data_IF_072881728395
#
_entry.id   IF_072881728395
#
_cell.length_a   1.000
_cell.length_b   1.000
_cell.length_c   1.000
_cell.angle_alpha   90.00
_cell.angle_beta   90.00
_cell.angle_gamma   90.00
#
_symmetry.space_group_name_H-M   'P 1'
#
loop_
_entity.id
_entity.type
_entity.pdbx_description
1 polymer ?
#
# COMPACT_ATOMS: atom_id res chain seq x y z
N UNK A 1 14.09 -8.53 -18.87
CA UNK A 1 14.10 -8.25 -17.73
C UNK A 1 13.25 -8.75 -16.65
N UNK A 2 13.46 -9.38 -15.68
CA UNK A 2 12.61 -9.75 -14.33
C UNK A 2 11.85 -8.11 -13.53
N UNK A 3 10.63 -7.94 -13.79
CA UNK A 3 10.38 -7.09 -12.86
C UNK A 3 10.50 -7.40 -11.52
N UNK A 4 10.94 -6.58 -10.77
CA UNK A 4 11.18 -6.96 -9.12
C UNK A 4 10.09 -6.19 -8.42
N UNK A 5 9.16 -5.38 -9.41
CA UNK A 5 7.90 -4.79 -8.28
C UNK A 5 6.74 -4.28 -9.47
N UNK A 6 5.67 -4.92 -8.68
CA UNK A 6 4.04 -4.22 -9.40
C UNK A 6 3.65 -3.31 -8.48
N UNK A 7 3.49 -2.11 -8.61
CA UNK A 7 2.35 -1.43 -7.21
C UNK A 7 0.95 -1.74 -8.28
N UNK A 8 0.18 -2.03 -7.40
CA UNK A 8 -1.50 -1.95 -7.87
C UNK A 8 -2.29 -0.67 -7.07
N UNK A 9 -2.61 -0.03 -7.85
CA UNK A 9 -3.77 1.18 -7.20
C UNK A 9 -5.00 0.58 -7.92
N UNK A 10 -6.05 0.74 -6.70
CA UNK A 10 -7.28 0.68 -7.31
C UNK A 10 -7.94 1.89 -6.58
N UNK A 11 -8.43 2.53 -8.38
CA UNK A 11 -8.87 3.97 -8.49
C UNK A 11 -10.70 3.35 -8.50
N UNK A 12 -11.37 4.51 -7.18
CA UNK A 12 -12.25 5.10 -7.46
C UNK A 12 -13.24 6.30 -7.34
N UNK A 13 -13.41 7.17 -8.41
CA UNK A 13 -13.77 8.63 -7.86
C UNK A 13 -12.73 8.98 -7.18
N UNK A 14 -11.52 9.17 -7.32
CA UNK A 14 -10.79 10.13 -6.02
C UNK A 14 -9.02 10.69 -7.58
N UNK A 15 -9.75 11.42 -8.72
CA UNK A 15 -8.95 11.27 -9.63
C UNK A 15 -7.63 12.19 -9.29
N UNK A 16 -7.56 13.19 -8.82
CA UNK A 16 -6.24 13.85 -8.25
C UNK A 16 -5.51 13.62 -7.18
N UNK A 17 -6.09 12.77 -6.36
CA UNK A 17 -5.03 12.06 -5.59
C UNK A 17 -4.56 10.91 -6.16
N UNK A 18 -4.97 10.26 -7.04
CA UNK A 18 -4.33 8.99 -7.88
C UNK A 18 -3.48 9.94 -8.63
N UNK A 19 -3.67 10.72 -9.02
CA UNK A 19 -2.35 11.91 -9.84
C UNK A 19 -1.58 12.07 -9.20
N UNK A 20 -1.29 12.58 -7.45
CA UNK A 20 -0.04 12.65 -6.47
C UNK A 20 0.36 11.51 -6.25
N UNK A 21 -0.54 10.16 -6.44
CA UNK A 21 -0.18 8.91 -5.59
C UNK A 21 0.99 8.60 -6.99
N UNK A 22 0.80 8.36 -8.12
CA UNK A 22 1.01 8.06 -9.20
C UNK A 22 2.45 8.69 -9.30
N UNK A 23 2.38 10.12 -9.40
CA UNK A 23 3.71 10.86 -9.48
C UNK A 23 4.69 10.39 -8.28
N UNK A 24 4.11 10.24 -7.27
CA UNK A 24 5.26 10.45 -5.69
C UNK A 24 5.60 8.62 -6.03
N UNK A 25 5.11 7.18 -7.03
CA UNK A 25 5.49 6.30 -7.03
C UNK A 25 6.47 6.46 -8.15
N UNK A 26 6.46 7.21 -8.82
CA UNK A 26 7.41 7.12 -10.44
C UNK A 26 8.39 8.10 -9.89
N UNK A 27 8.68 8.71 -8.73
CA UNK A 27 9.91 9.19 -8.10
C UNK A 27 10.62 8.21 -7.23
N UNK A 28 9.64 7.66 -6.62
CA UNK A 28 10.07 6.26 -5.86
C UNK A 28 11.15 5.50 -6.76
N UNK A 29 10.57 4.78 -8.28
CA UNK A 29 11.30 3.92 -8.97
C UNK A 29 12.68 4.72 -9.49
N UNK A 30 12.60 6.18 -9.58
CA UNK A 30 14.19 6.54 -10.18
C UNK A 30 15.01 6.08 -9.00
N UNK A 31 14.54 6.50 -7.84
CA UNK A 31 15.38 5.76 -6.73
C UNK A 31 16.02 4.84 -6.15
N UNK A 32 14.52 3.83 -6.80
CA UNK A 32 15.16 1.92 -6.60
C UNK A 32 15.71 1.76 -7.61
N UNK A 33 15.82 2.36 -8.63
CA UNK A 33 16.41 2.00 -9.84
C UNK A 33 16.40 0.50 -10.49
N UNK A 34 15.40 -0.37 -10.16
CA UNK A 34 15.35 -1.83 -10.45
C UNK A 34 14.04 -1.59 -11.30
N UNK A 35 13.77 -2.75 -12.67
CA UNK A 35 12.44 -2.80 -12.99
C UNK A 35 11.19 -2.70 -12.21
N UNK A 36 10.29 -2.19 -12.69
CA UNK A 36 9.49 -1.82 -11.71
C UNK A 36 8.08 -1.54 -12.75
N UNK A 37 6.71 -1.72 -11.88
CA UNK A 37 5.35 -1.27 -13.16
C UNK A 37 4.56 -0.81 -12.00
N UNK A 38 3.69 -0.32 -13.12
CA UNK A 38 2.36 0.60 -12.05
C UNK A 38 0.95 0.05 -12.70
N UNK A 39 0.12 -0.72 -11.79
CA UNK A 39 -1.01 -1.17 -12.57
C UNK A 39 -2.14 -0.22 -12.18
N UNK A 40 -3.18 0.36 -12.44
CA UNK A 40 -4.26 1.36 -12.31
C UNK A 40 -5.24 0.49 -12.53
N UNK A 41 -6.35 0.35 -11.46
CA UNK A 41 -7.37 -0.44 -11.60
C UNK A 41 -8.68 0.28 -11.72
N UNK A 42 -9.20 1.00 -12.63
CA UNK A 42 -10.21 1.99 -12.56
C UNK A 42 -11.64 0.98 -12.01
N UNK A 43 -11.82 1.20 -11.01
CA UNK A 43 -13.10 0.38 -10.54
C UNK A 43 -14.53 0.35 -10.92
N UNK A 44 -14.47 1.30 -12.23
CA UNK A 44 -16.07 1.79 -12.40
C UNK A 44 -16.11 3.07 -12.30
N UNK A 45 -14.73 4.05 -12.33
CA UNK A 45 -15.42 5.82 -11.84
C UNK A 45 -16.48 6.38 -12.65
N UNK A 46 -16.86 7.24 -12.63
CA UNK A 46 -17.62 8.38 -12.94
C UNK A 46 -16.94 9.74 -13.18
N UNK A 47 -15.98 10.05 -12.09
CA UNK A 47 -15.23 11.37 -12.58
C UNK A 47 -14.18 11.49 -13.19
N UNK A 48 -13.76 10.57 -14.54
CA UNK A 48 -13.20 10.98 -15.70
C UNK A 48 -11.84 10.74 -15.93
N UNK A 49 -11.53 10.24 -14.51
CA UNK A 49 -10.14 10.36 -13.72
C UNK A 49 -9.34 8.82 -14.60
N UNK A 50 -9.32 8.06 -15.53
CA UNK A 50 -8.83 7.48 -16.13
C UNK A 50 -8.28 8.46 -17.67
N UNK A 51 -9.74 8.92 -18.11
CA UNK A 51 -9.53 9.67 -19.75
C UNK A 51 -8.45 10.68 -19.10
N UNK A 52 -8.57 11.77 -17.86
CA UNK A 52 -7.64 12.32 -17.81
C UNK A 52 -6.31 11.99 -17.21
N UNK A 53 -5.86 10.70 -16.68
CA UNK A 53 -4.51 9.93 -15.91
C UNK A 53 -3.90 9.14 -17.43
N UNK A 54 -4.49 8.98 -18.39
CA UNK A 54 -3.93 8.35 -19.91
C UNK A 54 -3.58 9.69 -20.45
N UNK A 55 -4.41 10.83 -20.42
CA UNK A 55 -3.89 11.75 -21.15
C UNK A 55 -2.30 12.64 -20.61
N UNK A 56 -2.07 12.44 -19.15
CA UNK A 56 -1.10 13.12 -18.47
C UNK A 56 -0.12 11.47 -18.72
N UNK A 57 -0.36 10.57 -18.46
CA UNK A 57 0.56 9.58 -18.46
C UNK A 57 0.71 8.65 -19.53
N UNK A 58 0.77 9.06 -21.07
CA UNK A 58 0.66 8.51 -22.20
C UNK A 58 1.84 6.93 -22.84
N UNK A 59 0.99 6.29 -22.41
CA UNK A 59 2.10 5.01 -22.68
C UNK A 59 3.33 4.82 -23.51
N UNK A 60 3.55 5.66 -24.48
CA UNK A 60 4.93 5.94 -24.98
C UNK A 60 5.97 6.79 -23.95
N UNK A 61 5.64 7.30 -23.25
CA UNK A 61 6.59 8.22 -22.73
C UNK A 61 6.40 7.98 -21.01
N UNK A 62 5.42 6.72 -20.35
CA UNK A 62 5.54 6.26 -19.09
C UNK A 62 5.41 4.54 -19.68
N UNK A 63 5.86 3.98 -20.39
CA UNK A 63 5.56 2.45 -20.62
C UNK A 63 5.11 1.40 -19.33
N UNK A 64 6.03 2.06 -18.36
CA UNK A 64 5.62 1.27 -17.24
C UNK A 64 4.56 1.37 -16.14
N UNK A 65 3.46 2.28 -16.71
CA UNK A 65 2.07 2.60 -15.69
C UNK A 65 1.12 1.90 -17.26
N UNK A 66 -0.30 1.49 -16.50
CA UNK A 66 -0.92 0.71 -17.19
C UNK A 66 -2.21 0.94 -16.71
N UNK A 67 -2.96 1.14 -17.40
CA UNK A 67 -4.53 1.35 -17.03
C UNK A 67 -5.41 0.41 -17.44
N UNK A 68 -6.22 -0.37 -16.39
CA UNK A 68 -7.13 -1.45 -16.41
C UNK A 68 -8.47 -0.70 -16.30
N UNK A 69 -9.46 -0.77 -17.04
CA UNK A 69 -10.92 -0.23 -17.11
C UNK A 69 -11.49 -1.68 -16.07
N UNK A 70 -12.80 -1.39 -15.11
CA UNK A 70 -13.93 -2.36 -15.22
C UNK A 70 -14.74 -1.84 -15.60
N UNK A 71 -15.39 -2.88 -16.02
CA UNK A 71 -16.93 -2.76 -16.95
C UNK A 71 -18.00 -2.07 -15.98
N UNK A 72 -17.57 -2.67 -14.16
CA UNK A 72 -18.64 -2.18 -13.07
C UNK A 72 -17.63 -2.54 -11.84
N UNK A 73 -18.20 -1.95 -10.92
CA UNK A 73 -17.54 -2.21 -9.47
C UNK A 73 -17.16 -3.24 -8.88
N UNK A 74 -16.32 -3.53 -8.92
CA UNK A 74 -16.13 -5.12 -8.46
C UNK A 74 -15.61 -5.21 -6.59
N UNK A 75 -15.11 -4.17 -6.23
CA UNK A 75 -14.83 -4.11 -5.07
C UNK A 75 -13.63 -4.04 -4.75
N UNK A 76 -13.01 -3.41 -3.68
CA UNK A 76 -11.40 -3.36 -3.60
C UNK A 76 -10.68 -4.79 -3.80
N UNK A 77 -11.13 -5.99 -3.58
CA UNK A 77 -10.77 -7.41 -3.44
C UNK A 77 -10.36 -7.72 -4.36
N UNK A 78 -11.45 -7.98 -5.08
CA UNK A 78 -11.38 -8.41 -6.63
C UNK A 78 -11.20 -7.78 -7.72
N UNK A 79 -10.80 -6.21 -7.24
CA UNK A 79 -10.53 -5.30 -8.53
C UNK A 79 -8.64 -5.58 -7.78
N UNK A 80 -7.71 -5.60 -7.00
CA UNK A 80 -6.65 -6.24 -6.53
C UNK A 80 -6.51 -7.39 -6.95
N UNK A 81 -7.17 -8.49 -6.80
CA UNK A 81 -6.82 -9.80 -7.08
C UNK A 81 -6.56 -9.93 -9.22
N UNK A 82 -7.93 -8.85 -9.70
CA UNK A 82 -7.55 -9.11 -10.99
C UNK A 82 -6.28 -8.42 -11.78
N UNK A 83 -5.75 -7.61 -10.64
CA UNK A 83 -4.32 -6.65 -11.21
C UNK A 83 -3.37 -7.75 -10.66
N UNK A 84 -3.20 -8.32 -9.38
CA UNK A 84 -2.43 -9.55 -9.08
C UNK A 84 -2.33 -10.30 -10.14
N UNK A 85 -3.28 -11.18 -10.82
CA UNK A 85 -3.19 -12.18 -11.75
C UNK A 85 -2.39 -11.55 -13.17
N UNK A 86 -2.34 -10.48 -13.78
CA UNK A 86 -2.15 -9.38 -14.55
C UNK A 86 -0.46 -9.19 -14.67
N UNK A 87 -0.17 -9.03 -12.80
CA UNK A 87 1.27 -8.34 -12.46
C UNK A 87 2.40 -9.25 -12.94
N UNK A 88 3.34 -8.79 -13.23
CA UNK A 88 4.79 -9.83 -13.14
C UNK A 88 6.06 -9.35 -12.45
N UNK A 89 6.07 -8.47 -11.11
CA UNK A 89 7.02 -8.41 -10.10
C UNK A 89 7.13 -9.35 -9.24
N UNK A 90 8.48 -9.50 -8.68
CA UNK A 90 9.00 -10.31 -7.69
C UNK A 90 7.74 -10.37 -6.81
N UNK A 91 7.78 -8.86 -6.44
CA UNK A 91 7.10 -8.26 -5.00
C UNK A 91 5.97 -7.58 -6.00
N UNK A 92 4.43 -7.67 -4.71
CA UNK A 92 3.29 -6.98 -4.94
C UNK A 92 3.15 -6.28 -4.18
N UNK A 93 2.93 -4.35 -4.51
CA UNK A 93 2.50 -3.68 -3.52
C UNK A 93 1.22 -3.20 -3.79
N UNK A 94 0.33 -3.39 -2.70
CA UNK A 94 -1.05 -3.16 -2.91
C UNK A 94 -0.76 -1.65 -2.09
N UNK A 95 -1.63 -0.62 -3.02
CA UNK A 95 -1.15 0.77 -2.56
C UNK A 95 -2.60 1.32 -2.44
N UNK A 96 -3.18 1.89 -1.90
CA UNK A 96 -3.95 2.75 -2.06
C UNK A 96 -4.05 4.45 -2.91
N UNK A 97 -5.19 4.77 -3.53
CA UNK A 97 -5.13 5.62 -4.38
C UNK A 97 -4.77 6.88 -3.83
N UNK A 98 -5.30 7.50 -2.52
CA UNK A 98 -4.89 8.67 -1.28
C UNK A 98 -3.71 8.94 -1.31
N UNK A 99 -2.54 8.13 -1.02
CA UNK A 99 -1.16 8.32 -0.57
C UNK A 99 -0.13 8.55 -1.37
N UNK A 100 0.69 8.99 -0.68
CA UNK A 100 1.63 9.83 -0.80
C UNK A 100 3.19 8.96 -0.82
N UNK A 101 3.68 8.28 -1.37
CA UNK A 101 5.12 7.56 -1.07
C UNK A 101 6.29 8.26 -0.85
N UNK A 102 7.08 8.22 0.02
CA UNK A 102 8.10 8.62 -0.07
C UNK A 102 9.52 8.39 -1.15
N UNK A 103 10.38 9.09 -1.52
CA UNK A 103 11.06 8.46 -2.17
C UNK A 103 11.56 7.14 -2.15
N UNK A 104 12.44 7.46 -0.98
CA UNK A 104 12.95 5.84 -0.71
C UNK A 104 12.23 5.08 -0.14
N UNK A 105 11.19 4.94 -0.06
CA UNK A 105 9.99 3.96 1.02
C UNK A 105 9.61 2.70 0.07
N UNK A 106 9.75 2.71 -1.31
CA UNK A 106 9.57 1.57 -1.96
C UNK A 106 11.30 1.30 -2.49
N UNK A 107 12.82 1.27 -2.13
CA UNK A 107 13.55 0.80 -2.13
C UNK A 107 14.06 0.03 -0.64
N UNK A 108 13.98 0.73 0.23
CA UNK A 108 13.77 -0.12 1.60
C UNK A 108 12.63 -0.95 2.23
N UNK A 109 11.99 -0.84 1.21
CA UNK A 109 10.87 -2.31 1.48
C UNK A 109 11.10 -3.33 0.84
N UNK A 110 11.53 -3.11 -0.72
CA UNK A 110 12.18 -3.86 -1.48
C UNK A 110 13.91 -4.79 -0.62
N UNK A 111 14.27 -3.77 -0.78
CA UNK A 111 15.79 -4.07 0.47
C UNK A 111 15.47 -5.08 1.78
N UNK A 112 14.85 -4.59 2.32
CA UNK A 112 13.87 -5.36 3.54
C UNK A 112 13.51 -6.64 3.12
N UNK A 113 12.77 -6.80 2.39
CA UNK A 113 12.30 -8.54 1.53
C UNK A 113 13.13 -8.97 1.23
N UNK A 114 14.59 -8.17 0.43
CA UNK A 114 15.27 -9.26 -0.18
C UNK A 114 16.51 -9.75 1.05
N UNK A 115 16.48 -8.95 2.09
CA UNK A 115 17.25 -9.45 3.26
C UNK A 115 16.27 -10.51 4.22
N UNK A 116 15.32 -10.45 4.32
CA UNK A 116 14.48 -11.22 4.90
C UNK A 116 13.52 -12.25 4.59
N UNK A 117 14.11 -13.64 3.61
CA UNK A 117 13.08 -14.12 2.60
C UNK A 117 11.99 -14.82 3.28
N UNK A 118 12.29 -14.90 5.16
CA UNK A 118 10.91 -15.51 5.84
C UNK A 118 9.96 -14.07 5.92
N UNK A 119 10.04 -13.50 5.25
CA UNK A 119 8.98 -11.90 5.50
C UNK A 119 8.08 -12.72 4.00
N UNK A 120 6.55 -12.44 4.25
CA UNK A 120 6.14 -12.66 3.24
C UNK A 120 4.62 -11.33 3.22
N UNK A 121 5.06 -10.30 3.54
CA UNK A 121 4.57 -9.20 3.71
C UNK A 121 5.27 -8.08 4.68
N UNK A 122 5.33 -6.87 3.96
CA UNK A 122 5.97 -5.99 4.67
C UNK A 122 4.99 -4.77 4.75
N UNK A 123 4.61 -4.11 5.46
CA UNK A 123 4.50 -2.54 5.71
C UNK A 123 5.30 -1.50 6.45
N UNK A 124 4.64 -0.29 6.11
CA UNK A 124 5.64 1.04 6.17
C UNK A 124 5.45 1.76 7.47
N UNK A 125 6.05 2.67 7.81
CA UNK A 125 5.48 3.18 9.32
C UNK A 125 4.96 4.79 8.48
N UNK A 126 3.48 5.18 8.43
CA UNK A 126 2.42 5.77 7.37
C UNK A 126 2.78 7.46 8.39
N UNK A 127 2.77 8.37 8.06
CA UNK A 127 2.40 9.61 8.48
C UNK A 127 1.21 10.08 7.96
N UNK A 128 0.38 10.95 8.82
CA UNK A 128 -0.96 11.53 8.59
C UNK A 128 -0.07 13.03 7.84
N UNK A 129 -1.67 13.44 7.13
CA UNK A 129 -1.11 15.29 6.62
C UNK A 129 -0.45 16.14 7.03
N UNK A 130 -0.24 15.93 8.51
CA UNK A 130 0.01 17.19 9.94
C UNK A 130 1.55 16.54 10.16
N UNK A 131 2.50 15.33 9.16
CA UNK A 131 3.72 14.41 9.50
C UNK A 131 3.42 13.96 11.03
N UNK A 132 2.74 13.85 11.24
CA UNK A 132 1.82 12.78 12.56
C UNK A 132 2.04 11.57 12.60
N UNK A 133 3.05 10.66 13.37
CA UNK A 133 2.63 8.85 13.20
C UNK A 133 0.87 8.99 13.29
N UNK A 134 0.90 7.39 12.10
CA UNK A 134 -0.36 7.25 11.60
C UNK A 134 -0.65 5.81 12.51
N UNK A 135 -0.88 5.83 13.46
CA UNK A 135 -1.59 4.66 14.55
C UNK A 135 -1.97 3.34 13.68
N UNK A 136 -2.65 3.52 12.70
CA UNK A 136 -3.29 2.52 11.51
C UNK A 136 -1.71 1.85 10.83
N UNK A 137 -0.91 2.32 10.99
CA UNK A 137 0.14 1.51 10.19
C UNK A 137 0.27 0.22 10.62
N UNK A 138 0.14 -0.20 11.94
CA UNK A 138 0.19 -1.89 12.38
C UNK A 138 -0.84 -1.86 13.27
N UNK A 139 -1.57 -2.96 13.30
CA UNK A 139 -2.72 -3.43 13.63
C UNK A 139 -2.05 -4.85 14.51
N UNK A 140 -2.91 -4.73 15.68
CA UNK A 140 -3.50 -6.53 16.26
C UNK A 140 -4.24 -6.39 15.41
N UNK A 141 -4.30 -7.99 15.74
CA UNK A 141 -5.50 -8.71 15.35
C UNK A 141 -6.55 -8.17 16.22
N UNK A 142 -8.04 -7.74 15.20
CA UNK A 142 -8.82 -7.63 16.18
C UNK A 142 -9.84 -8.66 16.33
N UNK A 143 -9.79 -9.35 17.39
CA UNK A 143 -10.32 -10.29 18.02
C UNK A 143 -11.25 -9.53 19.33
N UNK A 144 -12.60 -10.16 19.81
CA UNK A 144 -13.44 -9.46 20.36
C UNK A 144 -13.30 -8.69 21.13
N UNK A 145 -12.03 -9.12 22.44
CA UNK A 145 -11.60 -8.35 23.39
C UNK A 145 -10.94 -7.25 23.04
N UNK A 146 -9.87 -7.47 22.23
CA UNK A 146 -9.16 -6.54 21.28
C UNK A 146 -10.10 -4.99 21.28
N UNK A 147 -11.16 -5.56 20.30
CA UNK A 147 -11.78 -4.56 19.82
C UNK A 147 -13.16 -3.94 21.00
N UNK A 148 -13.04 -4.82 22.03
CA UNK A 148 -13.80 -4.51 23.33
C UNK A 148 -12.81 -3.06 23.96
N UNK A 149 -11.58 -3.26 24.09
CA UNK A 149 -10.87 -2.43 24.58
C UNK A 149 -10.63 -1.37 24.06
N UNK A 150 -10.74 -0.97 22.58
CA UNK A 150 -10.50 -0.01 21.43
C UNK A 150 -11.93 0.58 21.74
N UNK A 151 -12.85 -0.38 21.73
CA UNK A 151 -14.48 0.52 22.28
C UNK A 151 -14.44 1.13 23.69
N UNK A 152 -13.75 0.92 24.44
CA UNK A 152 -13.94 1.70 25.78
C UNK A 152 -12.96 2.61 25.63
N UNK A 153 -11.91 2.88 24.82
CA UNK A 153 -10.76 3.95 24.67
C UNK A 153 -9.84 3.41 25.56
N UNK A 154 -9.49 2.09 26.14
CA UNK A 154 -8.25 1.84 27.05
C UNK A 154 -7.27 1.77 26.43
N UNK A 155 -7.01 1.53 24.31
CA UNK A 155 -6.32 1.92 23.65
C UNK A 155 -4.95 2.95 23.89
N UNK A 156 -5.67 3.92 23.87
CA UNK A 156 -5.72 5.53 24.14
C UNK A 156 -5.12 5.51 25.47
N UNK A 157 -5.57 5.16 26.49
CA UNK A 157 -5.43 5.87 27.42
C UNK A 157 -4.29 4.89 28.29
N UNK A 158 -3.90 3.31 27.76
CA UNK A 158 -2.44 2.61 27.86
C UNK A 158 -1.96 2.55 26.62
N UNK A 159 -1.34 2.91 25.70
CA UNK A 159 -0.90 2.40 24.13
C UNK A 159 -0.06 1.81 24.59
N UNK A 160 0.94 1.72 25.52
CA UNK A 160 2.04 0.88 25.64
C UNK A 160 1.71 -0.27 26.39
N UNK A 161 0.36 -0.61 27.31
CA UNK A 161 0.46 -1.89 27.97
C UNK A 161 -0.56 -3.12 26.85
N UNK A 162 0.71 -4.40 27.00
CA UNK A 162 0.59 -5.27 25.85
C UNK A 162 -0.94 -6.08 25.86
N UNK A 163 -1.52 -5.71 26.45
CA UNK A 163 -3.26 -6.15 26.71
C UNK A 163 -4.10 -4.72 26.25
N UNK A 164 -3.93 -3.93 26.38
CA UNK A 164 -4.81 -2.50 25.75
C UNK A 164 -4.48 -1.84 24.82
N UNK A 165 -3.44 -2.04 24.81
CA UNK A 165 -2.75 -1.22 23.68
C UNK A 165 -2.66 -2.36 22.47
N UNK A 166 -3.26 -3.28 22.47
CA UNK A 166 -2.74 -4.63 21.82
C UNK A 166 -3.67 -3.57 20.20
N UNK A 167 -4.55 -3.40 19.53
CA UNK A 167 -5.17 -2.69 18.92
C UNK A 167 -4.30 -1.98 17.52
N UNK A 168 -3.38 -1.25 18.58
CA UNK A 168 -2.29 -0.66 17.87
C UNK A 168 -1.32 -1.16 17.55
N UNK A 169 -0.68 -1.84 18.59
CA UNK A 169 0.44 -2.32 18.99
C UNK A 169 1.74 -1.23 19.22
N UNK A 170 0.60 -0.73 20.50
CA UNK A 170 1.52 0.51 20.89
C UNK A 170 3.15 0.64 21.33
N UNK A 171 2.94 -0.31 22.08
CA UNK A 171 3.98 -1.30 22.81
C UNK A 171 5.29 -1.48 22.29
N UNK A 172 5.10 -1.81 20.75
CA UNK A 172 6.12 -1.78 19.94
C UNK A 172 7.14 -0.63 19.14
N UNK A 173 8.52 -0.46 19.18
CA UNK A 173 9.21 0.24 18.77
C UNK A 173 8.49 1.18 17.46
N UNK A 174 9.02 2.30 17.50
CA UNK A 174 8.43 3.00 15.98
C UNK A 174 9.91 3.41 15.04
N UNK A 175 10.91 3.12 15.54
CA UNK A 175 11.64 3.64 14.39
C UNK A 175 12.79 2.50 14.34
N UNK A 176 12.01 1.13 14.75
CA UNK A 176 12.54 -0.35 14.47
C UNK A 176 11.78 -1.45 13.65
N UNK A 177 12.80 -2.35 12.21
CA UNK A 177 11.21 -3.26 12.03
C UNK A 177 10.99 -3.82 13.20
N UNK A 178 10.01 -4.42 13.03
CA UNK A 178 8.95 -5.19 14.07
C UNK A 178 7.83 -6.27 13.72
N UNK A 179 7.61 -7.00 13.98
CA UNK A 179 6.54 -7.99 13.41
C UNK A 179 5.20 -7.43 13.99
N UNK A 180 4.31 -7.97 12.86
CA UNK A 180 3.10 -7.21 13.42
C UNK A 180 2.11 -8.51 12.90
N UNK A 181 0.84 -8.35 13.67
CA UNK A 181 -0.29 -9.02 13.23
C UNK A 181 -0.89 -9.24 11.95
N UNK A 182 -1.34 -8.02 11.52
CA UNK A 182 -2.15 -7.37 10.38
C UNK A 182 -1.44 -5.69 9.68
N UNK A 183 -0.88 -6.15 8.36
CA UNK A 183 -0.09 -4.84 7.65
C UNK A 183 -1.66 -4.00 7.01
N UNK A 184 -1.22 -2.81 7.69
CA UNK A 184 -2.06 -1.91 6.79
C UNK A 184 -2.52 -1.90 5.18
N UNK A 185 -3.72 -2.28 4.80
CA UNK A 185 -4.21 -2.10 3.60
C UNK A 185 -3.98 -1.00 2.57
N UNK A 186 -3.38 0.32 2.89
CA UNK A 186 -3.01 1.81 2.50
C UNK A 186 -2.00 1.82 1.69
N UNK A 187 -0.46 0.96 2.32
CA UNK A 187 0.42 0.08 1.71
C UNK A 187 0.28 -1.36 2.16
N UNK A 188 0.89 -2.09 1.20
CA UNK A 188 0.97 -3.41 1.48
C UNK A 188 1.59 -4.24 0.84
N UNK A 189 3.34 -4.15 0.71
CA UNK A 189 4.40 -5.60 0.04
C UNK A 189 4.40 -6.43 0.27
N UNK A 190 3.87 -7.27 -0.62
CA UNK A 190 3.77 -8.66 -0.42
C UNK A 190 4.62 -9.11 -1.06
N UNK A 191 5.60 -10.63 -0.97
CA UNK A 191 6.44 -11.61 -1.60
C UNK A 191 4.91 -12.39 -2.08
N UNK A 192 5.49 -12.62 -3.94
CA UNK A 192 4.75 -12.90 -4.65
C UNK A 192 4.29 -15.08 -4.43
N UNK A 193 5.50 -15.43 -4.03
CA UNK A 193 5.48 -16.57 -3.32
C UNK A 193 4.20 -16.71 -2.46
N UNK A 194 4.02 -15.85 -1.76
CA UNK A 194 2.97 -15.92 -0.71
C UNK A 194 1.54 -15.97 -0.85
N UNK A 195 1.41 -15.50 -2.11
CA UNK A 195 0.20 -15.28 -3.16
C UNK A 195 -0.31 -16.46 -3.53
#
# INVERSE_FOLDING_TARGET
MALKLSVIIVNYNVKYYLDQCIRSVLRAFEEMNTPAEIIVVDNHSADGSVDYLEKRYPQMLYPMVRFVRSAHNLGFARANNSAIRQSRGEYVLLLNPDTIVGEDALKASVDFMDAHEDAGAVGVRMLGAQGRRAMESRRGLPTPMVSFFKMLGFCNRWPHHRLFGKYYMGYLPWDEPCQIEVVSGAYCMLRRKAL
#
